data_IF_476722951079
#
_entry.id   IF_476722951079
#
_cell.length_a   1.000
_cell.length_b   1.000
_cell.length_c   1.000
_cell.angle_alpha   90.00
_cell.angle_beta   90.00
_cell.angle_gamma   90.00
#
_symmetry.space_group_name_H-M   'P 1'
#
loop_
_entity.id
_entity.type
_entity.pdbx_description
1 polymer ?
#
# COMPACT_ATOMS: atom_id res chain seq x y z
N UNK A 1 54.69 -8.38 -32.34
CA UNK A 1 54.13 -7.06 -32.01
C UNK A 1 52.41 -6.90 -31.46
N UNK A 2 52.13 -7.02 -30.66
CA UNK A 2 51.01 -6.58 -30.30
C UNK A 2 49.74 -5.47 -30.57
N UNK A 3 48.71 -5.24 -31.04
CA UNK A 3 48.22 -3.80 -31.53
C UNK A 3 47.02 -4.10 -30.57
N UNK A 4 47.35 -2.89 -29.18
CA UNK A 4 46.31 -2.52 -28.66
C UNK A 4 45.18 -2.00 -28.96
N UNK A 5 44.23 -2.22 -28.86
CA UNK A 5 42.53 -1.39 -29.69
C UNK A 5 42.38 -0.59 -28.57
N UNK A 6 42.57 0.42 -28.58
CA UNK A 6 41.57 2.02 -27.71
C UNK A 6 40.22 2.25 -28.17
N UNK A 7 39.27 2.39 -27.52
CA UNK A 7 38.27 2.47 -27.40
C UNK A 7 38.45 4.26 -27.24
N UNK A 8 37.74 5.05 -27.52
CA UNK A 8 37.70 6.88 -27.58
C UNK A 8 35.87 6.96 -27.09
N UNK A 9 36.21 7.35 -25.90
CA UNK A 9 34.75 7.91 -24.99
C UNK A 9 35.18 9.48 -26.03
N UNK A 10 33.89 9.76 -26.34
CA UNK A 10 33.81 11.14 -26.92
C UNK A 10 32.63 11.84 -25.88
N UNK A 11 33.14 12.87 -25.17
CA UNK A 11 31.80 13.87 -24.30
C UNK A 11 31.29 14.44 -25.37
N UNK A 12 30.16 15.08 -25.13
CA UNK A 12 28.56 15.61 -25.37
C UNK A 12 29.64 17.16 -26.36
N UNK A 13 29.32 17.03 -27.29
CA UNK A 13 29.70 18.24 -28.42
C UNK A 13 30.58 17.85 -29.22
N UNK A 14 31.51 16.87 -29.90
CA UNK A 14 32.75 16.64 -30.30
C UNK A 14 32.13 16.08 -32.19
N UNK A 15 32.72 16.43 -33.23
CA UNK A 15 32.22 16.41 -34.68
C UNK A 15 33.48 15.44 -34.90
N UNK A 16 33.28 13.89 -35.32
CA UNK A 16 33.88 13.03 -35.92
C UNK A 16 34.56 13.51 -37.64
N UNK A 17 35.53 14.19 -37.91
CA UNK A 17 35.40 14.60 -39.15
C UNK A 17 36.39 13.61 -39.65
N UNK A 18 35.69 12.41 -40.71
CA UNK A 18 36.37 11.92 -41.72
C UNK A 18 36.69 12.59 -43.19
N UNK A 19 37.99 12.94 -43.62
CA UNK A 19 37.80 13.35 -44.84
C UNK A 19 37.72 12.27 -45.98
N UNK A 20 36.67 12.26 -46.99
CA UNK A 20 36.59 11.17 -47.66
C UNK A 20 35.97 12.19 -49.18
N UNK A 21 35.85 12.33 -50.31
CA UNK A 21 35.91 13.20 -51.65
C UNK A 21 35.09 13.73 -51.73
N UNK A 22 34.52 15.36 -51.67
CA UNK A 22 33.37 15.99 -52.93
C UNK A 22 32.21 15.38 -53.02
N UNK A 23 31.62 15.94 -51.96
CA UNK A 23 30.04 15.72 -52.21
C UNK A 23 29.70 16.52 -51.03
N UNK A 24 29.43 17.47 -50.28
CA UNK A 24 28.71 17.87 -48.74
C UNK A 24 27.20 17.64 -48.77
N UNK A 25 26.34 16.37 -48.82
CA UNK A 25 25.24 15.82 -48.21
C UNK A 25 25.12 16.24 -46.75
N UNK A 26 24.83 17.22 -46.57
CA UNK A 26 24.22 17.69 -44.92
C UNK A 26 22.92 17.58 -44.43
N UNK A 27 23.01 15.80 -44.30
CA UNK A 27 21.75 15.27 -43.64
C UNK A 27 21.95 16.23 -42.31
N UNK A 28 20.95 17.26 -42.31
CA UNK A 28 21.06 17.89 -40.44
C UNK A 28 20.09 17.06 -39.96
N UNK A 29 20.40 16.02 -39.39
CA UNK A 29 19.90 15.28 -38.08
C UNK A 29 19.64 16.12 -37.09
N UNK A 30 18.52 16.68 -37.10
CA UNK A 30 17.45 17.18 -36.25
C UNK A 30 17.68 16.70 -35.35
N UNK A 31 18.61 16.34 -34.12
CA UNK A 31 18.23 15.90 -33.09
C UNK A 31 17.52 17.06 -31.89
N UNK A 32 16.65 16.90 -31.89
CA UNK A 32 15.47 18.15 -31.24
C UNK A 32 16.33 17.00 -29.47
N UNK A 33 17.01 17.51 -29.07
CA UNK A 33 16.99 17.03 -27.54
C UNK A 33 16.12 17.71 -27.27
N UNK A 34 14.78 17.06 -27.08
CA UNK A 34 13.94 17.28 -25.99
C UNK A 34 14.82 18.11 -24.78
N UNK A 35 14.13 19.59 -24.27
CA UNK A 35 14.51 19.92 -22.99
C UNK A 35 14.72 18.56 -21.95
N UNK A 36 15.92 18.54 -21.49
CA UNK A 36 16.11 17.43 -20.55
C UNK A 36 14.99 18.55 -19.46
N UNK A 37 14.38 18.00 -18.79
CA UNK A 37 13.40 18.23 -17.51
C UNK A 37 14.40 17.95 -16.48
N UNK A 38 14.98 18.89 -15.72
CA UNK A 38 15.93 18.72 -14.75
C UNK A 38 15.16 17.83 -13.93
N UNK A 39 15.63 17.13 -12.56
CA UNK A 39 15.03 16.14 -11.67
C UNK A 39 13.65 17.15 -11.50
N UNK A 40 12.45 17.28 -11.90
CA UNK A 40 11.49 17.75 -11.46
C UNK A 40 10.88 16.43 -10.23
N UNK A 41 10.67 16.85 -8.92
CA UNK A 41 10.52 16.00 -8.25
C UNK A 41 9.10 15.31 -8.88
N UNK A 42 9.01 13.62 -8.68
CA UNK A 42 7.52 13.54 -9.12
C UNK A 42 6.65 13.52 -8.34
N UNK A 43 5.36 13.75 -8.82
CA UNK A 43 4.13 13.98 -7.69
C UNK A 43 3.25 12.38 -8.15
N UNK A 44 3.42 11.93 -6.92
CA UNK A 44 3.46 10.13 -7.12
C UNK A 44 1.73 10.02 -7.40
N UNK A 45 0.65 10.96 -7.33
CA UNK A 45 -0.96 10.97 -7.72
C UNK A 45 -1.42 11.48 -8.18
N UNK A 46 -0.77 12.52 -9.29
CA UNK A 46 -1.67 13.50 -9.92
C UNK A 46 -1.70 12.77 -11.26
N UNK A 47 -1.72 11.83 -11.94
CA UNK A 47 -1.78 11.23 -12.86
C UNK A 47 -0.81 11.85 -14.35
N UNK A 48 0.36 12.22 -14.16
CA UNK A 48 1.09 12.67 -15.08
C UNK A 48 2.71 12.20 -14.72
N UNK A 49 3.40 12.09 -15.96
CA UNK A 49 4.52 12.33 -15.85
C UNK A 49 5.32 13.71 -15.96
N UNK A 50 5.58 14.07 -14.11
CA UNK A 50 6.22 15.13 -13.86
C UNK A 50 7.64 15.42 -14.10
N UNK A 51 8.23 14.61 -14.15
CA UNK A 51 9.65 14.30 -14.87
C UNK A 51 10.10 14.16 -16.16
N UNK A 52 9.25 13.84 -16.63
CA UNK A 52 9.43 13.42 -18.45
C UNK A 52 9.76 12.10 -18.82
N UNK A 53 10.11 10.99 -17.91
CA UNK A 53 10.86 9.84 -18.12
C UNK A 53 10.07 9.35 -19.29
N UNK A 54 8.84 9.17 -19.01
CA UNK A 54 7.65 8.75 -19.71
C UNK A 54 6.88 7.56 -18.56
N UNK A 55 7.22 7.30 -17.57
CA UNK A 55 6.47 6.71 -16.74
C UNK A 55 5.32 7.99 -15.36
N UNK A 56 4.59 7.21 -14.78
CA UNK A 56 3.72 8.20 -14.16
C UNK A 56 2.91 7.40 -12.91
N UNK A 57 2.97 7.91 -12.08
CA UNK A 57 2.75 8.01 -10.09
C UNK A 57 2.99 6.44 -10.23
N UNK A 58 2.41 5.41 -9.36
CA UNK A 58 2.91 4.32 -9.10
C UNK A 58 3.58 3.63 -10.05
N UNK A 59 3.45 3.42 -11.53
CA UNK A 59 3.95 3.44 -12.49
C UNK A 59 5.84 3.53 -12.40
N UNK A 60 6.03 4.77 -11.92
CA UNK A 60 6.96 5.26 -11.74
C UNK A 60 7.94 4.65 -10.50
N UNK A 61 9.26 4.40 -11.02
CA UNK A 61 10.45 3.93 -10.08
C UNK A 61 10.75 4.53 -9.53
N UNK A 62 10.73 6.35 -9.63
CA UNK A 62 11.19 7.44 -8.79
C UNK A 62 10.02 7.35 -7.75
N UNK A 63 8.66 7.43 -7.95
CA UNK A 63 7.83 7.44 -6.76
C UNK A 63 7.74 6.03 -6.07
N UNK A 64 8.71 5.08 -5.89
CA UNK A 64 8.65 3.57 -4.79
C UNK A 64 9.13 4.73 -3.31
N UNK A 65 9.12 4.05 -2.32
CA UNK A 65 9.50 3.51 -1.21
C UNK A 65 8.75 4.71 -0.18
N UNK A 66 7.47 4.50 -0.04
CA UNK A 66 6.44 4.76 1.14
C UNK A 66 6.89 4.05 2.00
N UNK A 67 7.30 5.12 3.51
CA UNK A 67 7.15 4.10 4.51
C UNK A 67 5.81 3.84 5.54
N UNK A 68 5.17 4.60 4.94
CA UNK A 68 4.01 4.62 5.53
C UNK A 68 2.82 3.79 5.40
N UNK A 69 3.13 2.65 5.77
CA UNK A 69 1.27 1.82 5.64
C UNK A 69 0.61 1.63 6.73
N UNK A 70 -0.37 1.53 7.36
CA UNK A 70 -1.28 1.56 8.05
C UNK A 70 -2.20 1.02 7.98
N UNK A 71 -3.11 0.15 9.40
CA UNK A 71 -3.96 -0.40 9.35
C UNK A 71 -5.26 0.85 9.44
N UNK A 72 -5.86 0.63 8.88
CA UNK A 72 -6.88 1.93 8.80
C UNK A 72 -8.31 1.03 9.22
N UNK A 73 -8.92 0.33 8.98
CA UNK A 73 -9.82 -0.73 9.52
C UNK A 73 -9.88 -2.01 9.68
N UNK A 74 -10.21 -2.52 10.97
CA UNK A 74 -10.44 -3.99 11.24
C UNK A 74 -11.83 -4.83 11.54
N UNK A 75 -12.64 -5.18 10.65
CA UNK A 75 -13.87 -5.95 11.14
C UNK A 75 -13.44 -7.24 11.69
N UNK A 76 -13.68 -7.91 13.68
CA UNK A 76 -13.43 -8.84 14.27
C UNK A 76 -14.13 -9.71 14.19
N UNK A 77 -15.78 -9.10 14.27
CA UNK A 77 -16.76 -9.68 14.63
C UNK A 77 -17.96 -9.44 14.03
N UNK A 78 -17.99 -9.77 12.58
CA UNK A 78 -18.88 -9.22 11.53
C UNK A 78 -20.47 -9.70 12.47
N UNK A 79 -21.94 -9.30 12.06
CA UNK A 79 -23.30 -9.83 12.48
C UNK A 79 -23.89 -10.47 11.48
N UNK A 80 -23.70 -9.92 10.03
CA UNK A 80 -24.86 -10.24 8.78
C UNK A 80 -24.31 -11.50 8.60
N UNK A 81 -22.93 -11.76 8.43
CA UNK A 81 -22.42 -13.33 8.15
C UNK A 81 -21.52 -13.91 9.09
N UNK A 82 -21.03 -15.20 8.88
CA UNK A 82 -20.08 -15.66 9.80
C UNK A 82 -18.77 -14.82 10.20
N UNK A 83 -17.36 -15.38 10.59
CA UNK A 83 -16.69 -14.21 10.82
C UNK A 83 -15.64 -14.90 9.75
N UNK A 84 -15.54 -16.76 9.51
CA UNK A 84 -14.79 -16.91 7.91
C UNK A 84 -15.79 -15.94 7.01
N UNK A 85 -16.58 -15.77 7.00
CA UNK A 85 -17.28 -14.54 5.66
C UNK A 85 -16.67 -13.42 6.01
N UNK A 86 -16.98 -12.58 6.30
CA UNK A 86 -17.81 -10.87 6.69
C UNK A 86 -15.92 -10.42 7.57
N UNK A 87 -15.26 -11.05 8.17
CA UNK A 87 -13.83 -10.41 8.55
C UNK A 87 -13.10 -9.58 7.48
N UNK A 88 -12.73 -9.03 7.89
CA UNK A 88 -11.65 -7.77 6.89
C UNK A 88 -10.56 -7.30 7.92
N UNK A 89 -9.49 -6.58 7.03
CA UNK A 89 -8.37 -5.68 7.58
C UNK A 89 -8.19 -4.83 6.53
N UNK A 90 -8.60 -3.89 6.42
CA UNK A 90 -8.02 -2.36 5.46
C UNK A 90 -6.70 -1.86 5.82
N UNK A 91 -5.48 -1.97 4.50
CA UNK A 91 -4.44 -1.15 4.94
C UNK A 91 -4.24 0.34 3.81
N UNK A 92 -4.06 0.93 4.56
CA UNK A 92 -4.15 2.90 3.71
C UNK A 92 -2.74 2.83 3.97
N UNK A 93 -2.38 3.37 2.60
CA UNK A 93 -1.09 4.43 2.20
C UNK A 93 -1.14 5.12 2.95
N UNK A 94 -0.42 5.96 3.75
CA UNK A 94 -0.54 7.21 4.61
C UNK A 94 0.61 8.33 3.85
N UNK A 95 1.94 7.29 3.13
CA UNK A 95 2.84 8.02 2.71
C UNK A 95 2.40 8.88 1.38
N UNK A 96 3.18 10.18 0.95
CA UNK A 96 3.26 10.98 -0.40
C UNK A 96 3.87 10.16 -1.76
N UNK A 97 4.27 8.91 -0.94
CA UNK A 97 5.10 8.25 -2.31
C UNK A 97 3.79 6.53 -2.86
N UNK A 98 4.55 6.04 -3.65
CA UNK A 98 3.63 4.69 -3.75
C UNK A 98 4.17 3.54 -3.02
N UNK A 99 3.37 2.70 -2.41
CA UNK A 99 4.43 1.38 -1.59
C UNK A 99 4.13 0.52 -2.81
N UNK A 100 4.62 -0.19 -3.06
CA UNK A 100 4.60 -1.68 -3.81
C UNK A 100 4.52 -3.62 -2.54
N UNK A 101 3.52 -3.57 -2.35
CA UNK A 101 3.05 -4.71 -1.80
C UNK A 101 3.65 -6.06 -2.70
N UNK A 102 4.05 -5.96 -3.68
CA UNK A 102 4.23 -7.42 -4.62
C UNK A 102 4.72 -7.77 -3.52
N UNK A 103 4.55 -9.15 -3.29
CA UNK A 103 5.23 -10.51 -2.64
C UNK A 103 5.16 -10.29 -1.28
N UNK A 104 5.01 -8.76 -0.52
CA UNK A 104 4.73 -8.66 0.53
C UNK A 104 3.91 -9.83 1.75
N UNK A 105 3.87 -10.26 3.03
CA UNK A 105 2.95 -10.98 3.63
C UNK A 105 1.83 -10.38 4.71
N UNK A 106 0.72 -11.06 5.21
CA UNK A 106 0.13 -10.69 6.11
C UNK A 106 -0.28 -11.73 6.91
N UNK A 107 -0.09 -11.97 8.03
CA UNK A 107 -0.62 -12.85 9.16
C UNK A 107 -1.65 -12.29 10.25
N UNK A 108 -2.78 -13.07 11.22
CA UNK A 108 -2.60 -13.04 12.38
C UNK A 108 -1.30 -13.24 13.49
N UNK A 109 -1.45 -13.35 14.18
CA UNK A 109 -0.41 -13.39 15.05
C UNK A 109 0.01 -14.79 15.82
N UNK A 110 -0.86 -15.68 15.78
CA UNK A 110 -0.78 -17.26 15.68
C UNK A 110 0.61 -17.75 15.47
N UNK A 111 0.78 -17.23 13.98
CA UNK A 111 2.02 -18.16 13.57
C UNK A 111 1.68 -18.90 12.56
N UNK A 112 0.88 -19.28 12.32
CA UNK A 112 0.13 -19.99 10.88
C UNK A 112 1.01 -19.31 9.51
N UNK A 113 0.66 -19.64 8.81
CA UNK A 113 1.26 -19.46 7.26
C UNK A 113 0.80 -17.93 6.95
N UNK A 114 1.74 -17.27 6.84
CA UNK A 114 1.16 -15.96 6.07
C UNK A 114 0.76 -16.15 4.74
N UNK A 115 -0.10 -14.75 4.51
CA UNK A 115 -0.81 -14.86 2.92
C UNK A 115 0.20 -13.72 2.27
N UNK A 116 0.26 -13.73 0.67
CA UNK A 116 1.57 -13.21 0.34
C UNK A 116 -0.09 -12.33 -0.87
N UNK A 117 0.82 -11.16 -0.79
CA UNK A 117 0.45 -10.21 -2.20
C UNK A 117 0.53 -10.32 -3.34
N UNK A 118 -0.42 -10.04 -4.23
CA UNK A 118 0.04 -10.57 -5.45
C UNK A 118 0.74 -9.78 -6.17
N UNK A 119 2.21 -10.08 -6.84
CA UNK A 119 3.17 -9.46 -7.68
C UNK A 119 2.31 -7.89 -8.77
N UNK A 120 2.82 -7.03 -8.19
CA UNK A 120 2.35 -5.76 -8.91
C UNK A 120 1.43 -5.08 -8.17
N UNK A 121 0.76 -5.33 -7.08
CA UNK A 121 0.16 -4.76 -5.84
C UNK A 121 0.92 -3.84 -5.66
N UNK A 122 0.35 -1.99 -5.83
CA UNK A 122 0.79 -1.25 -5.76
C UNK A 122 -0.37 -0.49 -4.89
N UNK A 123 0.01 0.57 -3.83
CA UNK A 123 -0.74 1.61 -3.54
C UNK A 123 -0.94 2.80 -4.05
N UNK A 124 -1.15 4.06 -4.40
CA UNK A 124 -0.62 5.36 -4.47
C UNK A 124 -0.96 6.13 -3.31
N UNK A 125 -0.69 7.19 -3.12
CA UNK A 125 -0.88 7.94 -1.64
C UNK A 125 -2.54 8.01 -1.37
N UNK A 126 -2.71 7.47 -0.58
CA UNK A 126 -3.91 7.68 0.34
C UNK A 126 -4.86 6.44 -0.31
N UNK A 127 -4.57 5.53 -1.24
CA UNK A 127 -5.23 4.64 -1.55
C UNK A 127 -5.31 3.23 -0.72
N UNK A 128 -6.51 2.66 -0.42
CA UNK A 128 -6.94 1.21 0.61
C UNK A 128 -6.66 -0.02 -0.05
N UNK A 129 -6.21 -0.71 0.60
CA UNK A 129 -6.33 -2.56 0.42
C UNK A 129 -7.05 -3.06 0.76
N UNK A 130 -8.25 -3.76 0.92
CA UNK A 130 -9.34 -4.61 1.79
C UNK A 130 -8.82 -5.96 1.44
N UNK A 131 -8.40 -6.51 2.92
CA UNK A 131 -8.06 -7.95 2.55
C UNK A 131 -9.96 -8.68 3.74
N UNK A 132 -10.36 -9.68 2.76
CA UNK A 132 -11.35 -10.21 3.63
C UNK A 132 -11.52 -11.71 3.80
N UNK A 133 -11.93 -12.52 4.67
CA UNK A 133 -11.92 -14.00 5.10
C UNK A 133 -12.66 -14.32 3.99
N UNK A 134 -13.32 -13.76 2.85
CA UNK A 134 -14.28 -14.07 1.31
C UNK A 134 -14.29 -12.89 0.51
N UNK A 135 -13.53 -12.74 -0.78
CA UNK A 135 -13.40 -11.96 -1.39
C UNK A 135 -14.78 -11.71 -2.34
N UNK A 136 -15.76 -12.21 -2.25
CA UNK A 136 -17.04 -12.76 -2.77
C UNK A 136 -17.92 -11.81 -2.50
N UNK A 137 -18.30 -10.31 -2.93
CA UNK A 137 -19.64 -9.67 -1.57
C UNK A 137 -20.65 -10.06 -1.51
N UNK A 138 -21.06 -10.86 -2.45
CA UNK A 138 -22.73 -11.54 -2.31
C UNK A 138 -22.21 -12.64 -0.83
N UNK A 139 -21.47 -13.07 -0.60
CA UNK A 139 -20.98 -14.05 0.75
C UNK A 139 -20.59 -13.33 1.85
N UNK A 140 -19.80 -12.19 1.63
CA UNK A 140 -19.16 -11.63 3.15
C UNK A 140 -20.02 -10.71 3.56
N UNK A 141 -21.12 -10.14 3.28
CA UNK A 141 -22.10 -9.22 3.94
C UNK A 141 -21.65 -7.89 2.80
N UNK A 142 -20.98 -7.73 1.59
CA UNK A 142 -20.86 -6.39 1.34
C UNK A 142 -19.48 -6.04 1.31
N UNK A 143 -18.89 -6.50 2.15
CA UNK A 143 -17.05 -6.00 1.95
C UNK A 143 -16.63 -6.04 0.34
N UNK A 144 -16.45 -4.87 0.28
CA UNK A 144 -15.88 -4.63 -1.36
C UNK A 144 -14.39 -5.17 -1.14
N UNK A 145 -13.79 -6.07 -1.39
CA UNK A 145 -12.80 -6.74 -0.33
C UNK A 145 -11.63 -6.63 -2.10
N UNK A 146 -10.34 -6.21 -1.89
CA UNK A 146 -9.38 -6.63 -3.05
C UNK A 146 -8.80 -7.65 -2.92
N UNK A 147 -8.75 -8.36 -2.10
CA UNK A 147 -8.02 -9.68 -1.66
C UNK A 147 -9.25 -10.99 -1.09
N UNK A 148 -8.98 -11.85 -0.86
CA UNK A 148 -9.77 -12.90 -0.38
C UNK A 148 -8.78 -13.69 0.97
N UNK A 149 -8.20 -13.48 1.60
CA UNK A 149 -7.40 -14.28 2.27
C UNK A 149 -7.99 -15.33 3.77
N UNK A 150 -7.71 -16.27 3.92
CA UNK A 150 -8.18 -17.56 4.70
C UNK A 150 -7.14 -17.28 5.94
N UNK A 151 -7.66 -16.03 6.70
CA UNK A 151 -6.69 -16.76 8.17
C UNK A 151 -7.37 -17.67 8.53
N UNK A 152 -5.93 -18.92 8.63
CA UNK A 152 -6.16 -20.27 8.87
C UNK A 152 -6.93 -20.11 10.47
N UNK A 153 -7.34 -19.12 11.22
CA UNK A 153 -8.09 -19.29 12.20
C UNK A 153 -8.61 -17.64 12.11
N UNK A 154 -9.75 -17.10 12.12
CA UNK A 154 -10.56 -16.14 11.94
C UNK A 154 -9.48 -15.06 12.90
N UNK A 155 -10.17 -14.19 12.29
CA UNK A 155 -9.86 -13.16 13.84
C UNK A 155 -10.24 -13.39 15.07
N UNK A 156 -9.84 -13.06 16.36
CA UNK A 156 -10.10 -13.54 17.65
C UNK A 156 -11.09 -12.12 18.41
N UNK A 157 -12.39 -12.44 18.28
CA UNK A 157 -13.17 -11.39 19.00
C UNK A 157 -13.34 -10.78 20.27
N UNK A 158 -11.74 -11.51 20.79
CA UNK A 158 -11.46 -10.88 22.15
C UNK A 158 -10.36 -10.14 21.93
N UNK A 159 -9.43 -10.22 21.25
CA UNK A 159 -8.17 -9.92 20.84
C UNK A 159 -7.32 -10.84 19.59
N UNK A 160 -6.34 -9.60 18.98
CA UNK A 160 -5.48 -10.43 18.11
C UNK A 160 -4.68 -9.64 17.15
N UNK A 161 -3.39 -9.92 16.49
CA UNK A 161 -2.56 -9.21 16.27
C UNK A 161 -2.35 -9.29 14.81
N UNK A 162 -2.35 -8.24 13.45
CA UNK A 162 -1.97 -8.07 12.31
C UNK A 162 -0.31 -7.81 12.15
N UNK A 163 -0.33 -8.50 11.43
CA UNK A 163 1.74 -8.40 11.15
C UNK A 163 1.64 -8.82 9.05
N UNK A 164 2.58 -7.50 9.15
CA UNK A 164 2.60 -7.39 7.73
C UNK A 164 4.52 -7.14 7.63
N UNK A 165 4.78 -8.49 6.26
CA UNK A 165 6.50 -8.11 6.18
C UNK A 165 6.64 -8.49 4.87
N UNK A 166 7.60 -7.04 4.53
CA UNK A 166 7.83 -7.13 3.47
C UNK A 166 8.51 -8.23 2.64
N UNK A 167 8.92 -8.23 1.28
CA UNK A 167 9.32 -9.52 0.17
C UNK A 167 10.87 -9.42 1.03
N UNK A 168 11.78 -9.29 2.02
CA UNK A 168 12.56 -9.22 2.42
C UNK A 168 13.00 -9.74 4.33
N UNK A 169 11.66 -9.93 4.60
CA UNK A 169 11.11 -10.46 6.13
C UNK A 169 11.44 -9.26 7.05
N UNK A 170 11.37 -7.58 6.69
CA UNK A 170 11.73 -7.11 7.76
C UNK A 170 9.69 -6.96 8.01
N UNK A 171 9.78 -6.55 9.61
CA UNK A 171 8.04 -6.47 9.57
C UNK A 171 7.88 -5.27 9.39
N UNK A 172 6.73 -4.58 8.68
CA UNK A 172 6.11 -3.68 8.31
C UNK A 172 5.06 -2.83 9.48
N UNK A 173 4.33 -3.82 9.78
CA UNK A 173 3.42 -3.44 10.42
C UNK A 173 3.44 -4.43 12.06
N UNK A 174 3.05 -4.22 13.09
CA UNK A 174 2.52 -4.86 14.28
C UNK A 174 1.73 -4.35 15.04
N UNK A 175 0.20 -4.80 14.80
CA UNK A 175 -0.70 -4.27 15.32
C UNK A 175 -1.28 -4.90 16.69
N UNK A 176 -0.87 -4.87 17.71
CA UNK A 176 -2.04 -5.69 18.47
C UNK A 176 -3.07 -5.18 18.43
N UNK A 177 -4.96 -5.78 18.35
CA UNK A 177 -6.11 -5.20 18.54
C UNK A 177 -6.92 -5.74 19.77
N UNK A 178 -7.82 -5.29 20.23
CA UNK A 178 -8.39 -5.39 21.72
C UNK A 178 -9.96 -5.16 21.31
N UNK A 179 -11.04 -5.87 21.53
CA UNK A 179 -12.63 -5.85 22.31
C UNK A 179 -12.64 -5.13 23.34
N UNK A 180 -12.24 -3.71 23.79
CA UNK A 180 -12.12 -3.17 24.84
C UNK A 180 -11.16 -2.87 25.69
N UNK A 181 -10.78 -2.55 26.78
CA UNK A 181 -9.48 -2.58 27.92
C UNK A 181 -8.51 -3.28 28.10
N UNK A 182 -8.03 -2.63 27.47
CA UNK A 182 -6.45 -3.64 28.17
C UNK A 182 -6.23 -4.95 28.13
N UNK A 183 -6.20 -5.63 26.88
CA UNK A 183 -5.77 -7.21 27.47
C UNK A 183 -4.33 -7.30 27.39
N UNK A 184 -3.76 -8.20 27.95
CA UNK A 184 -2.20 -8.29 28.18
C UNK A 184 -2.15 -9.33 27.80
N UNK A 185 -3.02 -9.95 26.81
CA UNK A 185 -2.87 -11.53 25.68
C UNK A 185 -2.57 -11.02 25.16
N UNK A 186 -2.80 -9.85 24.32
CA UNK A 186 -2.41 -9.56 22.74
C UNK A 186 -1.41 -8.56 23.08
N UNK A 187 -1.05 -7.49 23.82
CA UNK A 187 0.05 -6.43 24.33
C UNK A 187 -0.43 -4.61 23.64
N UNK A 188 -1.99 -4.81 23.67
CA UNK A 188 -2.52 -3.72 23.83
C UNK A 188 -2.31 -2.60 24.39
N UNK A 189 -1.90 -1.73 23.35
CA UNK A 189 -1.69 -0.08 24.28
C UNK A 189 -2.89 0.30 24.43
N UNK A 190 -3.17 1.80 25.23
CA UNK A 190 -4.57 2.55 25.18
C UNK A 190 -6.20 1.92 25.75
N UNK A 191 -6.66 2.58 25.32
CA UNK A 191 -8.44 2.25 25.52
C UNK A 191 -8.49 2.11 24.40
N UNK A 192 -8.88 0.73 23.88
CA UNK A 192 -9.59 0.14 22.25
C UNK A 192 -11.34 0.49 22.77
N UNK A 193 -11.69 0.56 21.76
CA UNK A 193 -13.09 0.58 21.95
C UNK A 193 -13.63 -0.75 22.01
N UNK A 194 -14.48 -1.06 23.01
CA UNK A 194 -15.14 -2.05 22.80
C UNK A 194 -16.71 -1.79 21.77
N UNK A 195 -16.73 -2.49 20.59
CA UNK A 195 -17.74 -1.97 19.36
C UNK A 195 -19.01 -2.86 20.09
N UNK A 196 -19.90 -2.85 19.38
CA UNK A 196 -21.33 -3.79 19.33
C UNK A 196 -21.01 -4.28 18.26
N UNK A 197 -21.62 -5.79 18.16
CA UNK A 197 -21.08 -6.90 17.26
C UNK A 197 -21.82 -6.35 15.48
N UNK A 198 -20.99 -6.59 14.67
CA UNK A 198 -21.22 -6.24 13.52
C UNK A 198 -20.14 -4.88 13.53
N UNK A 199 -19.76 -3.93 14.12
CA UNK A 199 -18.93 -2.78 14.18
C UNK A 199 -17.84 -2.82 13.61
N UNK A 200 -16.84 -2.29 13.15
CA UNK A 200 -15.47 -2.33 12.99
C UNK A 200 -15.13 -1.32 13.94
N UNK A 201 -13.46 -1.79 14.09
CA UNK A 201 -12.83 -0.47 14.64
C UNK A 201 -12.29 0.55 13.51
N UNK A 202 -12.42 1.70 13.52
CA UNK A 202 -11.87 2.60 12.39
C UNK A 202 -10.64 3.46 12.99
N UNK A 203 -9.18 3.33 12.32
CA UNK A 203 -8.46 4.40 12.93
C UNK A 203 -8.83 5.58 12.59
N UNK A 204 -8.53 6.70 13.78
CA UNK A 204 -9.06 8.25 13.78
C UNK A 204 -7.96 8.51 14.17
N UNK A 205 -6.79 8.39 13.98
CA UNK A 205 -5.44 9.02 14.17
C UNK A 205 -4.59 9.86 13.50
N UNK A 206 -3.93 10.73 13.65
CA UNK A 206 -3.16 11.66 13.21
C UNK A 206 -1.81 11.30 12.87
N UNK A 207 -1.48 10.27 13.86
CA UNK A 207 -0.42 9.92 13.60
C UNK A 207 -0.10 8.28 12.63
N UNK A 208 1.47 8.19 12.65
CA UNK A 208 2.05 7.22 11.98
C UNK A 208 2.10 5.81 13.00
N UNK A 209 1.77 6.38 13.89
CA UNK A 209 1.64 4.86 15.50
C UNK A 209 0.19 4.76 15.43
N UNK A 210 -0.85 3.79 14.54
CA UNK A 210 -1.85 2.99 14.92
C UNK A 210 -1.96 1.89 16.20
N UNK A 211 -1.06 2.16 16.90
CA UNK A 211 -0.71 0.79 18.33
C UNK A 211 -1.59 1.69 19.40
N UNK A 212 -2.27 2.93 19.09
CA UNK A 212 -2.51 3.29 20.59
C UNK A 212 -4.05 3.14 20.05
N UNK A 213 -4.94 2.38 21.33
CA UNK A 213 -6.38 2.32 21.01
C UNK A 213 -7.00 3.50 21.39
N UNK A 214 -6.69 4.36 22.08
CA UNK A 214 -6.79 5.65 21.97
C UNK A 214 -7.52 6.39 20.91
N UNK A 215 -6.80 6.13 19.94
CA UNK A 215 -6.41 6.56 18.42
C UNK A 215 -7.71 5.83 17.32
N UNK A 216 -8.38 4.57 17.54
CA UNK A 216 -9.65 4.38 17.64
C UNK A 216 -11.05 4.10 17.45
N UNK A 217 -11.99 4.36 17.16
CA UNK A 217 -13.40 4.26 17.52
C UNK A 217 -14.30 3.08 16.60
N UNK A 218 -15.70 2.87 17.11
CA UNK A 218 -16.16 2.08 16.35
C UNK A 218 -17.05 2.60 15.12
N UNK A 219 -16.78 2.22 14.50
CA UNK A 219 -18.13 2.55 12.86
C UNK A 219 -19.04 2.62 13.10
N UNK A 220 -19.62 3.70 12.41
CA UNK A 220 -21.09 3.99 12.49
C UNK A 220 -21.68 3.97 11.31
N UNK A 221 -20.45 3.93 10.14
CA UNK A 221 -21.76 4.01 8.94
C UNK A 221 -21.86 2.62 8.20
N UNK A 222 -23.59 2.59 8.10
CA UNK A 222 -23.49 0.97 7.47
C UNK A 222 -23.26 0.90 6.10
N UNK A 223 -22.94 -0.34 6.25
CA UNK A 223 -21.98 -1.00 4.40
C UNK A 223 -22.86 -2.41 4.34
N UNK A 224 -23.10 -2.64 2.87
CA UNK A 224 -23.41 -4.26 2.34
C UNK A 224 -24.68 -3.95 3.26
N UNK A 225 -24.99 -5.44 4.00
CA UNK A 225 -26.51 -6.11 4.33
C UNK A 225 -26.56 -5.24 5.59
N UNK A 226 -25.69 -4.48 6.05
CA UNK A 226 -25.96 -4.40 7.24
C UNK A 226 -25.06 -3.92 8.64
N UNK A 227 -23.95 -4.72 8.16
CA UNK A 227 -22.45 -3.97 9.32
C UNK A 227 -22.70 -2.76 9.39
N UNK A 228 -21.18 -2.70 10.10
CA UNK A 228 -21.15 -0.83 10.29
C UNK A 228 -19.41 -0.42 9.93
N UNK A 229 -18.93 0.41 9.04
CA UNK A 229 -17.52 0.55 8.80
C UNK A 229 -17.57 1.45 7.31
N UNK A 230 -16.45 1.35 6.84
CA UNK A 230 -15.84 2.33 5.70
C UNK A 230 -15.18 1.86 4.83
N UNK A 231 -15.30 0.28 4.29
CA UNK A 231 -14.18 -0.31 4.33
C UNK A 231 -14.40 0.56 2.20
N UNK A 232 -13.04 0.33 1.79
CA UNK A 232 -12.77 1.04 0.98
C UNK A 232 -13.02 2.69 0.56
N UNK A 233 -12.69 3.53 1.72
CA UNK A 233 -13.58 4.62 2.08
C UNK A 233 -12.79 5.34 3.13
N UNK A 234 -12.87 6.67 3.27
CA UNK A 234 -12.65 7.67 4.43
C UNK A 234 -13.08 6.61 5.90
N UNK A 235 -12.60 6.64 6.68
CA UNK A 235 -13.04 6.80 8.02
C UNK A 235 -13.99 7.73 8.65
N UNK A 236 -14.91 7.50 9.54
CA UNK A 236 -15.95 8.56 9.91
C UNK A 236 -15.27 8.70 11.20
N UNK A 237 -14.34 10.17 11.30
CA UNK A 237 -13.71 9.94 12.64
C UNK A 237 -14.60 11.53 13.57
N UNK A 238 -15.55 11.29 14.29
CA UNK A 238 -15.94 12.36 14.99
C UNK A 238 -15.07 13.15 16.10
N UNK A 239 -15.32 14.81 15.50
CA UNK A 239 -14.12 15.57 15.82
C UNK A 239 -14.24 15.40 17.74
N UNK A 240 -13.10 15.41 18.73
CA UNK A 240 -12.73 15.09 19.92
C UNK A 240 -13.26 16.60 20.49
#
# INVERSE_FOLDING_TARGET
MKHDGGWIEMSAGSFLRLLVGIAFLSVGLLVTTAPVCGPATEVCDNGRDDDGDGLTDCADDDCQGGDLLIVSEIQYHPSQVPDTEGEYVELRNDDDRCIDLGGWSIQEGSGLPATHFEEGTRLAPGETFVIAGNARSLQNGGVPADAEFRFETTLNDDCDRIQVEDIDGNLRIDLPFCNGTQDRRCGCQGEWPACPDGAAVEFCGASTENTLGDDWRCATTPYGDGDLGTPNAENVCPSR
#
